data_IF_789459746337
#
_entry.id   IF_789459746337
#
_cell.length_a   1.000
_cell.length_b   1.000
_cell.length_c   1.000
_cell.angle_alpha   90.00
_cell.angle_beta   90.00
_cell.angle_gamma   90.00
#
_symmetry.space_group_name_H-M   'P 1'
#
loop_
_entity.id
_entity.type
_entity.pdbx_description
1 polymer ?
#
# COMPACT_ATOMS: atom_id res chain seq x y z
N UNK A 1 4.41 17.31 21.05
CA UNK A 1 4.30 16.63 19.94
C UNK A 1 3.73 15.30 19.47
N UNK A 2 3.02 15.51 18.56
CA UNK A 2 1.79 14.38 18.44
C UNK A 2 2.42 13.62 17.76
N UNK A 3 2.93 12.43 17.63
CA UNK A 3 3.66 11.68 16.49
C UNK A 3 1.92 10.54 16.65
N UNK A 4 1.57 10.83 15.25
CA UNK A 4 1.01 9.41 14.95
C UNK A 4 1.31 8.22 13.92
N UNK A 5 0.59 7.39 14.09
CA UNK A 5 0.95 6.34 13.01
C UNK A 5 1.53 6.65 11.48
N UNK A 6 2.79 6.53 11.11
CA UNK A 6 2.69 6.58 9.81
C UNK A 6 2.30 5.72 8.81
N UNK A 7 1.64 6.22 8.05
CA UNK A 7 1.48 5.19 6.67
C UNK A 7 2.06 4.98 5.77
N UNK A 8 1.93 3.95 4.73
CA UNK A 8 2.98 3.94 3.60
C UNK A 8 2.76 5.21 3.08
N UNK A 9 1.78 5.74 2.49
CA UNK A 9 1.68 7.12 2.11
C UNK A 9 2.11 8.14 2.65
N UNK A 10 2.50 8.12 3.84
CA UNK A 10 3.72 8.91 4.13
C UNK A 10 4.93 8.94 4.46
N UNK A 11 5.73 7.73 3.88
CA UNK A 11 6.74 7.52 3.37
C UNK A 11 7.42 8.23 2.11
N UNK A 12 8.63 9.05 2.06
CA UNK A 12 9.05 9.78 0.91
C UNK A 12 10.39 8.51 -0.06
N UNK A 13 11.12 8.42 0.94
CA UNK A 13 12.60 7.98 0.56
C UNK A 13 12.84 6.69 1.95
N UNK A 14 12.93 5.36 1.19
CA UNK A 14 13.58 4.41 1.86
C UNK A 14 15.36 3.97 1.70
N UNK A 15 16.08 3.52 2.71
CA UNK A 15 17.04 3.25 2.46
C UNK A 15 17.34 1.90 2.89
N UNK A 16 17.95 0.99 2.14
CA UNK A 16 18.54 -0.43 3.03
C UNK A 16 19.95 -0.61 2.20
N UNK A 17 20.80 -0.57 3.56
CA UNK A 17 22.07 -1.29 3.36
C UNK A 17 22.97 0.28 2.84
N UNK A 18 22.61 1.35 2.62
CA UNK A 18 23.07 2.57 2.05
C UNK A 18 22.51 2.76 0.45
N UNK A 19 21.62 1.78 0.33
CA UNK A 19 21.27 2.04 -0.97
C UNK A 19 19.92 2.91 -1.06
N UNK A 20 19.43 3.49 -1.92
CA UNK A 20 17.85 3.96 -1.92
C UNK A 20 17.31 3.00 -2.91
N UNK A 21 16.03 2.80 -2.33
CA UNK A 21 15.54 1.54 -2.71
C UNK A 21 13.85 2.35 -3.03
N UNK A 22 13.58 3.30 -2.24
CA UNK A 22 12.39 4.30 -2.77
C UNK A 22 12.83 5.68 -2.78
N UNK A 23 12.31 6.52 -3.27
CA UNK A 23 12.00 7.91 -3.84
C UNK A 23 11.35 8.50 -4.04
N UNK A 24 10.84 10.04 -3.29
CA UNK A 24 9.57 10.70 -4.10
C UNK A 24 8.22 9.75 -4.15
N UNK A 25 8.64 8.85 -3.22
CA UNK A 25 7.15 8.06 -3.05
C UNK A 25 7.13 6.75 -3.99
N UNK A 26 8.27 6.46 -5.03
CA UNK A 26 8.37 5.70 -6.70
C UNK A 26 9.37 4.91 -6.12
N UNK A 27 9.57 3.41 -6.10
CA UNK A 27 10.65 2.50 -6.80
C UNK A 27 11.87 2.92 -7.57
N UNK A 28 13.04 2.81 -7.02
CA UNK A 28 14.27 3.03 -7.69
C UNK A 28 14.70 2.47 -8.58
N UNK A 29 14.13 0.59 -8.31
CA UNK A 29 15.00 -0.46 -8.80
C UNK A 29 14.02 -1.19 -10.07
N UNK A 30 12.71 -0.61 -9.95
CA UNK A 30 11.61 -1.51 -10.13
C UNK A 30 10.94 -0.25 -11.22
N UNK A 31 10.83 -0.73 -12.76
CA UNK A 31 9.96 0.26 -13.37
C UNK A 31 8.46 -0.24 -13.33
N UNK A 32 7.57 0.60 -12.54
CA UNK A 32 6.14 0.45 -12.10
C UNK A 32 5.85 0.46 -13.20
N UNK A 33 6.01 1.28 -14.19
CA UNK A 33 5.09 2.05 -15.23
C UNK A 33 5.04 0.99 -16.59
N UNK A 34 6.71 0.08 -16.46
CA UNK A 34 6.59 -0.81 -17.66
C UNK A 34 5.52 -2.02 -17.07
N UNK A 35 6.24 -2.03 -15.97
CA UNK A 35 5.16 -3.20 -15.05
C UNK A 35 4.17 -3.60 -15.12
N UNK A 36 3.37 -2.09 -15.54
CA UNK A 36 2.38 -2.50 -14.82
C UNK A 36 1.25 -2.24 -16.71
N UNK A 37 1.94 -1.58 -17.52
CA UNK A 37 2.03 -2.13 -18.81
C UNK A 37 1.77 -2.87 -19.40
N UNK A 38 3.01 -4.43 -18.79
CA UNK A 38 2.90 -5.55 -19.03
C UNK A 38 1.92 -6.42 -18.64
N UNK A 39 1.79 -6.24 -16.93
CA UNK A 39 0.78 -6.75 -16.64
C UNK A 39 -0.79 -6.52 -17.07
N UNK A 40 -0.88 -5.31 -17.70
CA UNK A 40 -2.70 -4.63 -18.68
C UNK A 40 -2.66 -5.84 -19.79
N UNK A 41 -1.18 -5.75 -20.71
CA UNK A 41 -1.13 -6.71 -21.90
C UNK A 41 -1.60 -8.36 -21.40
N UNK A 42 -0.79 -9.24 -20.63
CA UNK A 42 -1.49 -10.26 -20.08
C UNK A 42 -2.91 -10.46 -19.47
N UNK A 43 -3.52 -8.79 -18.47
CA UNK A 43 -4.70 -9.42 -18.44
C UNK A 43 -5.80 -9.02 -19.77
N UNK A 44 -5.59 -8.26 -20.40
CA UNK A 44 -6.49 -8.21 -21.49
C UNK A 44 -6.29 -9.54 -22.91
N UNK A 45 -5.31 -10.34 -22.82
CA UNK A 45 -4.93 -11.85 -23.17
C UNK A 45 -5.92 -12.75 -22.24
N UNK A 46 -6.05 -12.37 -20.92
CA UNK A 46 -6.69 -13.53 -20.37
C UNK A 46 -8.37 -12.76 -19.50
N UNK A 47 -8.84 -12.23 -20.29
CA UNK A 47 -10.40 -11.22 -20.04
C UNK A 47 -11.36 -12.08 -18.90
N UNK A 48 -11.33 -12.15 -17.78
CA UNK A 48 -11.96 -13.15 -16.81
C UNK A 48 -13.32 -13.01 -16.93
N UNK A 49 -14.14 -14.52 -17.52
CA UNK A 49 -15.26 -14.56 -17.91
C UNK A 49 -16.39 -13.79 -17.34
N UNK A 50 -17.34 -13.60 -17.70
CA UNK A 50 -18.97 -12.62 -17.34
C UNK A 50 -19.15 -13.33 -15.70
N UNK A 51 -19.00 -14.72 -15.53
CA UNK A 51 -19.25 -15.13 -14.40
C UNK A 51 -18.67 -14.92 -13.29
N UNK A 52 -17.07 -15.06 -13.63
CA UNK A 52 -16.17 -14.36 -12.68
C UNK A 52 -15.92 -13.27 -12.37
N UNK A 53 -16.47 -12.27 -13.58
CA UNK A 53 -16.36 -10.75 -12.68
C UNK A 53 -17.98 -10.73 -12.00
N UNK A 54 -18.71 -11.39 -12.27
CA UNK A 54 -20.20 -10.93 -11.38
C UNK A 54 -19.59 -11.48 -9.93
N UNK A 55 -19.09 -12.64 -9.80
CA UNK A 55 -18.53 -13.06 -8.64
C UNK A 55 -17.17 -12.64 -7.61
N UNK A 56 -16.68 -11.68 -8.38
CA UNK A 56 -15.60 -10.24 -7.73
C UNK A 56 -16.56 -9.61 -7.32
N UNK A 57 -17.92 -8.85 -8.17
CA UNK A 57 -18.64 -8.19 -7.78
C UNK A 57 -19.59 -8.30 -6.56
N UNK A 58 -19.91 -9.54 -6.77
CA UNK A 58 -20.71 -10.15 -5.35
C UNK A 58 -19.93 -10.19 -4.18
N UNK A 59 -18.53 -10.68 -4.26
CA UNK A 59 -17.91 -11.14 -2.94
C UNK A 59 -17.22 -9.54 -2.82
N UNK A 60 -16.80 -8.23 -3.43
CA UNK A 60 -15.99 -7.07 -3.36
C UNK A 60 -16.26 -6.26 -2.43
N UNK A 61 -17.92 -6.28 -1.58
CA UNK A 61 -18.51 -5.58 -0.71
C UNK A 61 -17.95 -6.57 0.58
N UNK A 62 -17.78 -7.99 0.45
CA UNK A 62 -17.85 -8.68 1.96
C UNK A 62 -15.87 -8.47 2.23
N UNK A 63 -15.42 -8.40 1.11
CA UNK A 63 -13.60 -8.37 1.10
C UNK A 63 -13.45 -6.69 1.59
N UNK A 64 -14.11 -5.62 1.47
CA UNK A 64 -13.92 -4.63 1.79
C UNK A 64 -14.45 -4.08 3.51
N UNK A 65 -15.59 -5.12 3.45
CA UNK A 65 -16.15 -5.25 5.16
C UNK A 65 -14.86 -5.95 5.78
N UNK A 66 -14.40 -6.86 5.61
CA UNK A 66 -13.35 -7.77 6.46
C UNK A 66 -12.28 -6.92 6.47
N UNK A 67 -11.63 -5.94 5.23
CA UNK A 67 -10.59 -4.81 6.07
C UNK A 67 -10.71 -4.03 6.74
N UNK A 68 -12.23 -2.91 6.58
CA UNK A 68 -12.42 -2.18 7.21
C UNK A 68 -12.22 -3.13 9.08
N UNK A 69 -13.08 -3.97 8.94
CA UNK A 69 -12.92 -4.01 10.57
C UNK A 69 -11.75 -4.85 11.21
N UNK A 70 -10.74 -5.04 10.05
CA UNK A 70 -9.47 -5.57 10.79
C UNK A 70 -9.05 -4.74 11.69
N UNK A 71 -9.14 -5.46 13.25
CA UNK A 71 -8.65 -4.63 14.06
C UNK A 71 -7.07 -4.06 14.33
N UNK A 72 -6.94 -3.24 14.19
CA UNK A 72 -5.45 -2.27 14.27
C UNK A 72 -5.17 -1.67 15.64
N UNK A 73 -4.28 -2.88 16.28
CA UNK A 73 -3.89 -2.47 17.62
C UNK A 73 -4.02 -0.73 17.88
N UNK A 74 -4.76 -0.38 18.87
CA UNK A 74 -4.79 1.30 19.06
C UNK A 74 -3.32 1.44 19.78
N UNK A 75 -2.35 2.33 18.63
CA UNK A 75 -1.23 3.04 19.28
C UNK A 75 -1.85 3.66 20.05
N UNK A 76 -0.77 3.55 21.31
CA UNK A 76 -0.93 4.77 22.45
C UNK A 76 -0.30 5.83 21.46
N UNK A 77 -0.28 7.20 22.15
CA UNK A 77 0.34 8.05 21.06
C UNK A 77 1.89 7.94 22.40
N UNK A 78 2.80 7.73 21.40
CA UNK A 78 4.41 7.82 21.31
C UNK A 78 4.82 9.51 22.24
N UNK A 79 4.88 9.67 23.71
CA UNK A 79 5.16 11.24 24.15
C UNK A 79 6.87 10.88 24.51
N UNK A 80 7.40 11.19 23.59
CA UNK A 80 8.74 11.72 23.32
C UNK A 80 9.26 12.96 23.51
N UNK A 81 9.34 13.36 25.49
CA UNK A 81 9.59 14.38 26.02
C UNK A 81 10.77 15.26 26.21
N UNK A 82 11.21 15.92 24.82
CA UNK A 82 12.23 16.30 24.66
C UNK A 82 12.65 17.27 25.59
N UNK A 83 13.63 16.74 26.67
CA UNK A 83 14.27 17.19 27.80
C UNK A 83 15.55 18.41 27.83
N UNK A 84 14.48 19.64 26.70
CA UNK A 84 15.48 21.43 26.78
C UNK A 84 14.54 22.20 26.46
N UNK A 85 14.35 22.51 28.03
CA UNK A 85 14.09 24.35 27.86
C UNK A 85 15.50 24.66 27.91
#
# INVERSE_FOLDING_TARGET
LLLTRAQAGDVDTVLVGGDVVLRGGQPTHFDVAAAAAELAEQLAQNEPSAAARALVDTLMPYVAAHYRGWEHPSLQPYEARNSKQ
#
